data_IF_685027066897
#
_entry.id   IF_685027066897
#
_cell.length_a   1.000
_cell.length_b   1.000
_cell.length_c   1.000
_cell.angle_alpha   90.00
_cell.angle_beta   90.00
_cell.angle_gamma   90.00
#
_symmetry.space_group_name_H-M   'P 1'
#
loop_
_entity.id
_entity.type
_entity.pdbx_description
1 polymer ?
#
# COMPACT_ATOMS: atom_id res chain seq x y z
N UNK A 1 -18.01 -15.82 9.73
CA UNK A 1 -17.75 -14.80 8.65
C UNK A 1 -16.10 -15.42 8.15
N UNK A 2 -16.19 -14.73 6.95
CA UNK A 2 -14.75 -15.18 5.99
C UNK A 2 -13.59 -14.74 6.88
N UNK A 3 -12.92 -15.62 6.83
CA UNK A 3 -11.13 -14.89 7.36
C UNK A 3 -10.58 -13.75 7.12
N UNK A 4 -9.96 -12.96 7.46
CA UNK A 4 -9.47 -12.00 6.35
C UNK A 4 -8.36 -12.51 5.80
N UNK A 5 -8.07 -12.09 4.68
CA UNK A 5 -6.58 -12.72 4.17
C UNK A 5 -5.56 -12.39 4.43
N UNK A 6 -5.51 -10.81 5.17
CA UNK A 6 -4.71 -10.28 5.84
C UNK A 6 -4.66 -10.47 7.23
N UNK A 7 -3.12 -10.54 7.63
CA UNK A 7 -3.08 -10.80 9.45
C UNK A 7 -2.36 -9.76 10.06
N UNK A 8 -2.45 -9.73 11.11
CA UNK A 8 -1.35 -8.65 12.12
C UNK A 8 -0.23 -8.77 11.35
N UNK A 9 0.96 -9.88 10.80
CA UNK A 9 2.19 -9.71 10.70
C UNK A 9 2.10 -8.82 9.22
N UNK A 10 1.33 -8.99 8.43
CA UNK A 10 1.02 -8.31 6.88
C UNK A 10 0.51 -6.78 7.10
N UNK A 11 0.22 -6.53 7.94
CA UNK A 11 0.15 -5.08 8.74
C UNK A 11 1.32 -4.65 9.36
N UNK A 12 2.00 -5.44 10.07
CA UNK A 12 3.17 -4.98 10.27
C UNK A 12 4.31 -4.79 9.19
N UNK A 13 4.18 -5.64 8.24
CA UNK A 13 5.03 -4.94 7.10
C UNK A 13 4.46 -4.06 6.49
N UNK A 14 3.67 -3.81 6.19
CA UNK A 14 2.91 -2.75 5.16
C UNK A 14 3.48 -1.83 6.36
N UNK A 15 3.38 -1.19 7.75
CA UNK A 15 3.86 -0.13 8.29
C UNK A 15 4.95 -0.13 7.89
N UNK A 16 5.65 -1.23 8.29
CA UNK A 16 7.52 -0.44 7.90
C UNK A 16 7.71 -0.38 7.00
N UNK A 17 7.03 -1.02 6.07
CA UNK A 17 7.28 -0.36 4.20
C UNK A 17 6.57 1.26 3.88
N UNK A 18 5.48 1.26 4.87
CA UNK A 18 5.31 2.89 4.67
C UNK A 18 5.81 4.12 5.31
N UNK A 19 6.65 3.57 6.18
CA UNK A 19 7.53 4.08 7.48
C UNK A 19 8.80 4.31 6.81
N UNK A 20 9.50 3.57 6.12
CA UNK A 20 10.58 3.60 5.36
C UNK A 20 10.37 4.19 4.16
N UNK A 21 9.67 4.01 3.51
CA UNK A 21 9.12 4.81 2.48
C UNK A 21 7.70 5.20 2.04
N UNK A 22 7.60 6.50 2.82
CA UNK A 22 6.10 6.86 2.41
C UNK A 22 5.52 7.17 1.18
N UNK A 23 6.51 7.12 -0.02
CA UNK A 23 6.29 7.35 -1.14
C UNK A 23 5.96 6.03 -1.82
N UNK A 24 6.00 4.54 -0.69
CA UNK A 24 5.87 3.28 -1.81
C UNK A 24 4.49 3.41 -2.23
N UNK A 25 4.62 2.61 -3.44
CA UNK A 25 3.32 2.58 -4.09
C UNK A 25 2.62 1.56 -3.82
N UNK A 26 1.45 1.17 -4.50
CA UNK A 26 0.71 -0.02 -4.01
C UNK A 26 1.17 -1.41 -4.91
N UNK A 27 1.76 -1.31 -5.50
CA UNK A 27 2.20 -2.29 -6.71
C UNK A 27 3.46 -2.96 -5.09
N UNK A 28 4.49 -1.90 -5.08
CA UNK A 28 5.45 -1.90 -4.18
C UNK A 28 4.28 -3.00 -3.18
N UNK A 29 3.57 -2.68 -2.46
CA UNK A 29 3.53 -2.97 -0.94
C UNK A 29 2.66 -4.53 -1.57
N UNK A 30 1.99 -4.89 -2.65
CA UNK A 30 1.66 -6.51 -2.76
C UNK A 30 3.01 -6.68 -3.14
N UNK A 31 3.93 -6.63 -3.99
CA UNK A 31 5.32 -7.59 -4.67
C UNK A 31 6.06 -7.66 -3.26
N UNK A 32 6.41 -6.91 -2.32
CA UNK A 32 6.80 -7.10 -1.01
C UNK A 32 5.68 -8.00 -0.17
N UNK A 33 4.56 -8.00 -0.22
CA UNK A 33 3.83 -9.11 0.62
C UNK A 33 4.49 -10.59 0.04
N UNK A 34 3.82 -10.25 -1.21
CA UNK A 34 4.21 -11.88 -2.48
C UNK A 34 5.50 -12.56 -2.56
N UNK A 35 6.55 -11.74 -1.99
CA UNK A 35 7.86 -12.06 -2.04
C UNK A 35 8.22 -12.23 -0.37
N UNK A 36 7.86 -11.45 0.79
CA UNK A 36 7.90 -12.20 1.74
C UNK A 36 6.79 -13.09 2.89
N UNK A 37 6.33 -13.09 1.88
CA UNK A 37 4.74 -14.41 2.53
C UNK A 37 4.74 -15.01 0.98
N UNK A 38 5.34 -16.22 1.20
CA UNK A 38 4.97 -17.21 -0.32
C UNK A 38 3.83 -17.73 -0.48
N UNK A 39 3.28 -17.93 -1.52
CA UNK A 39 1.88 -18.68 -1.50
C UNK A 39 0.82 -17.44 -1.05
N UNK A 40 0.97 -15.74 -0.73
CA UNK A 40 -0.12 -15.00 -0.48
C UNK A 40 -1.01 -14.33 -1.42
N UNK A 41 -1.48 -14.98 -2.26
CA UNK A 41 -2.18 -14.65 -3.84
C UNK A 41 -3.17 -13.29 -3.09
N UNK A 42 -2.95 -12.10 -3.36
CA UNK A 42 -3.76 -10.97 -3.06
C UNK A 42 -3.91 -10.03 -4.27
N UNK A 43 -5.10 -9.60 -4.25
CA UNK A 43 -5.61 -8.27 -5.44
C UNK A 43 -5.82 -7.49 -4.64
N UNK A 44 -5.27 -6.22 -5.61
CA UNK A 44 -4.98 -5.35 -5.53
C UNK A 44 -5.91 -4.14 -4.34
N UNK A 45 -7.36 -4.56 -4.68
CA UNK A 45 -8.61 -4.24 -3.97
C UNK A 45 -8.78 -4.44 -3.25
N UNK A 46 -8.38 -5.97 -2.57
CA UNK A 46 -8.32 -6.26 -0.95
C UNK A 46 -7.05 -5.77 -0.16
N UNK A 47 -6.17 -5.29 -0.57
CA UNK A 47 -5.16 -4.86 0.02
C UNK A 47 -5.48 -3.22 -0.17
N UNK A 48 -6.33 -2.16 -0.81
CA UNK A 48 -6.51 -1.02 -0.91
C UNK A 48 -7.78 -1.39 0.40
N UNK A 49 -8.56 -2.09 0.56
CA UNK A 49 -9.71 -2.53 1.34
C UNK A 49 -8.87 -2.30 3.08
N UNK A 50 -7.59 -3.24 2.99
CA UNK A 50 -7.01 -3.99 4.28
C UNK A 50 -6.57 -2.44 4.61
N UNK A 51 -6.12 -1.42 3.80
CA UNK A 51 -5.21 -0.13 4.18
C UNK A 51 -6.08 0.56 4.81
N UNK A 52 -7.45 1.05 3.85
CA UNK A 52 -8.47 1.50 4.32
C UNK A 52 -9.09 1.31 5.91
N UNK A 53 -9.63 0.18 5.93
CA UNK A 53 -10.44 -0.24 7.32
C UNK A 53 -9.65 -0.86 8.44
N UNK A 54 -8.34 -1.40 7.83
CA UNK A 54 -7.61 -1.83 9.33
C UNK A 54 -6.69 -1.25 9.61
N UNK A 55 -6.02 -0.69 8.64
CA UNK A 55 -4.89 0.63 9.05
C UNK A 55 -5.33 2.21 9.15
N UNK A 56 -6.58 1.85 8.44
CA UNK A 56 -7.16 3.68 8.69
C UNK A 56 -6.46 4.12 7.81
N UNK A 57 -5.70 3.99 6.96
CA UNK A 57 -4.63 4.92 5.86
C UNK A 57 -5.52 5.67 4.99
N UNK A 58 -5.43 6.27 4.77
CA UNK A 58 -5.88 7.01 3.56
C UNK A 58 -5.11 7.37 2.26
N UNK A 59 -4.69 7.13 1.60
CA UNK A 59 -3.79 7.27 0.23
C UNK A 59 -4.60 8.56 -0.59
N UNK A 60 -3.59 9.58 0.59
CA UNK A 60 -4.04 11.05 -0.41
C UNK A 60 -3.42 11.10 -1.72
N UNK A 61 -3.96 11.07 -3.11
CA UNK A 61 -3.44 11.54 -4.09
C UNK A 61 -2.29 12.71 -4.16
N UNK A 62 -1.45 12.74 -3.85
CA UNK A 62 -0.83 13.96 -4.54
C UNK A 62 -1.01 14.41 -5.93
N UNK A 63 -1.70 15.66 -6.39
CA UNK A 63 -1.75 16.31 -7.45
C UNK A 63 -0.59 16.99 -7.45
N UNK A 64 0.46 16.41 -8.10
CA UNK A 64 1.57 17.17 -8.79
C UNK A 64 1.43 17.84 -9.66
N UNK A 65 0.43 19.39 -9.73
CA UNK A 65 0.58 20.34 -10.86
C UNK A 65 1.68 20.59 -11.21
N UNK A 66 2.08 19.98 -12.20
CA UNK A 66 3.37 20.52 -13.25
C UNK A 66 3.40 21.82 -13.65
N UNK A 67 4.16 22.62 -12.53
CA UNK A 67 4.35 23.79 -12.77
C UNK A 67 4.85 24.40 -13.76
N UNK A 68 4.07 24.83 -15.32
CA UNK A 68 4.95 25.11 -16.55
C UNK A 68 6.08 26.11 -16.12
N UNK A 69 7.40 25.93 -16.32
CA UNK A 69 7.97 26.76 -16.49
C UNK A 69 8.02 27.65 -17.92
N UNK A 70 7.16 28.80 -17.38
CA UNK A 70 7.51 29.91 -17.92
C UNK A 70 8.97 29.83 -18.98
N UNK A 71 9.13 29.86 -19.88
CA UNK A 71 10.81 30.37 -19.79
C UNK A 71 11.17 31.07 -20.90
N UNK A 72 11.45 32.12 -20.54
CA UNK A 72 11.32 33.76 -20.86
C UNK A 72 11.71 33.76 -22.42
#
# INVERSE_FOLDING_TARGET
GRKPVLNESHKAYLTALFDDNPAATMDEAIDGLTKDFVGLEIKRSAVNNFLKHEMKMTFKKVELHAEARDSP
#
